data_IF_121081093893
#
_entry.id   IF_121081093893
#
_cell.length_a   1.000
_cell.length_b   1.000
_cell.length_c   1.000
_cell.angle_alpha   90.00
_cell.angle_beta   90.00
_cell.angle_gamma   90.00
#
_symmetry.space_group_name_H-M   'P 1'
#
loop_
_entity.id
_entity.type
_entity.pdbx_description
1 polymer ?
#
# COMPACT_ATOMS: atom_id res chain seq x y z
N UNK A 1 24.21 -54.29 -26.98
CA UNK A 1 23.94 -52.74 -27.56
C UNK A 1 23.07 -52.06 -26.98
N UNK A 2 23.07 -51.03 -25.60
CA UNK A 2 22.29 -50.36 -24.85
C UNK A 2 21.86 -48.77 -24.92
N UNK A 3 21.76 -47.90 -25.78
CA UNK A 3 21.69 -46.57 -25.75
C UNK A 3 20.81 -45.86 -25.21
N UNK A 4 21.63 -45.41 -24.12
CA UNK A 4 21.36 -43.99 -23.21
C UNK A 4 21.16 -43.03 -23.65
N UNK A 5 20.42 -42.46 -23.46
CA UNK A 5 20.00 -40.85 -23.93
C UNK A 5 19.87 -40.19 -22.77
N UNK A 6 21.38 -38.88 -22.77
CA UNK A 6 21.15 -38.37 -21.46
C UNK A 6 19.88 -36.94 -21.87
N UNK A 7 19.19 -36.70 -21.07
CA UNK A 7 18.59 -35.25 -20.84
C UNK A 7 19.06 -34.17 -20.18
N UNK A 8 19.83 -33.21 -20.96
CA UNK A 8 20.43 -32.41 -20.28
C UNK A 8 19.13 -31.03 -19.51
N UNK A 9 19.18 -31.21 -18.70
CA UNK A 9 17.94 -30.06 -17.66
C UNK A 9 18.60 -28.94 -18.14
N UNK A 10 17.85 -27.39 -19.17
CA UNK A 10 18.40 -26.49 -18.96
C UNK A 10 17.52 -25.72 -17.77
N UNK A 11 18.40 -25.63 -16.50
CA UNK A 11 17.90 -24.89 -15.51
C UNK A 11 17.93 -23.09 -16.38
N UNK A 12 16.43 -22.46 -16.34
CA UNK A 12 16.22 -22.01 -16.66
C UNK A 12 16.55 -20.67 -15.45
N UNK A 13 17.13 -20.09 -15.10
CA UNK A 13 17.48 -18.69 -14.33
C UNK A 13 16.86 -17.42 -14.50
N UNK A 14 15.58 -17.82 -13.89
CA UNK A 14 14.61 -16.65 -13.48
C UNK A 14 15.08 -15.30 -13.14
N UNK A 15 15.26 -14.21 -13.72
CA UNK A 15 15.85 -13.26 -12.45
C UNK A 15 14.94 -12.99 -11.56
N UNK A 16 15.65 -12.80 -10.59
CA UNK A 16 15.23 -13.05 -9.06
C UNK A 16 14.40 -11.38 -8.85
N UNK A 17 12.93 -11.78 -8.68
CA UNK A 17 12.37 -10.91 -8.28
C UNK A 17 12.45 -10.50 -7.10
N UNK A 18 13.36 -9.37 -6.03
CA UNK A 18 13.47 -9.47 -5.05
C UNK A 18 12.32 -9.14 -4.45
N UNK A 19 12.15 -9.98 -2.79
CA UNK A 19 10.71 -9.77 -2.09
C UNK A 19 10.49 -8.32 -2.13
N UNK A 20 9.68 -7.55 -2.84
CA UNK A 20 9.32 -6.12 -1.92
C UNK A 20 9.44 -6.47 -0.15
N UNK A 21 10.13 -5.44 0.23
CA UNK A 21 9.48 -5.24 1.77
C UNK A 21 8.39 -5.15 1.97
N UNK A 22 7.22 -6.09 2.69
CA UNK A 22 6.22 -5.70 3.09
C UNK A 22 6.01 -4.85 4.51
N UNK A 23 5.75 -3.65 3.94
CA UNK A 23 6.09 -2.26 5.72
C UNK A 23 4.07 -2.50 5.87
N UNK A 24 4.21 -3.60 6.76
CA UNK A 24 2.98 -4.14 7.60
C UNK A 24 2.86 -3.77 8.87
N UNK A 25 2.03 -3.09 9.49
CA UNK A 25 1.25 -2.65 11.03
C UNK A 25 0.47 -3.76 11.23
N UNK A 26 0.72 -4.35 11.83
CA UNK A 26 -0.61 -5.35 12.83
C UNK A 26 -1.49 -4.10 13.41
N UNK A 27 -3.08 -4.77 12.84
CA UNK A 27 -4.40 -3.46 13.44
C UNK A 27 -4.40 -3.66 14.99
N UNK A 28 -4.13 -1.96 15.32
CA UNK A 28 -4.01 -2.08 16.90
C UNK A 28 -5.33 -2.83 17.99
N UNK A 29 -5.52 -3.25 18.90
CA UNK A 29 -6.72 -3.60 19.91
C UNK A 29 -7.52 -3.37 20.28
N UNK A 30 -6.99 -1.42 20.15
CA UNK A 30 -8.35 -0.37 20.76
C UNK A 30 -9.54 -0.53 19.98
N UNK A 31 -10.52 0.43 20.30
CA UNK A 31 -11.44 0.68 19.47
C UNK A 31 -12.01 1.99 19.85
N UNK A 32 -12.36 2.72 18.35
CA UNK A 32 -11.97 2.50 16.94
C UNK A 32 -10.23 2.31 16.75
N UNK A 33 -9.87 1.16 15.90
CA UNK A 33 -8.62 1.05 15.47
C UNK A 33 -8.90 1.28 14.24
N UNK A 34 -7.32 2.11 13.38
CA UNK A 34 -7.06 1.83 11.60
C UNK A 34 -5.62 1.93 11.85
N UNK A 35 -5.76 0.72 10.44
CA UNK A 35 -3.59 0.63 9.57
C UNK A 35 -4.21 0.70 8.43
N UNK A 36 -2.65 1.88 7.99
CA UNK A 36 -3.26 2.52 6.51
C UNK A 36 -1.94 1.85 5.89
N UNK A 37 -1.20 0.83 4.83
CA UNK A 37 -0.50 0.78 4.08
C UNK A 37 -0.48 1.02 2.87
N UNK A 38 0.50 1.76 2.81
CA UNK A 38 0.63 2.18 0.95
C UNK A 38 2.13 1.69 0.37
N UNK A 39 1.85 1.10 -0.73
CA UNK A 39 3.33 0.49 -1.18
C UNK A 39 3.16 1.15 -2.66
N UNK A 40 4.58 1.13 -3.12
CA UNK A 40 4.63 1.96 -4.83
C UNK A 40 5.46 1.02 -5.17
N UNK A 41 5.48 0.81 -6.45
CA UNK A 41 5.98 0.32 -7.47
C UNK A 41 5.98 0.69 -8.55
N UNK A 42 6.99 0.32 -9.43
CA UNK A 42 7.24 0.63 -10.95
C UNK A 42 8.26 1.99 -10.83
N UNK A 43 7.78 2.79 -12.05
CA UNK A 43 9.18 4.06 -12.11
C UNK A 43 10.23 3.53 -13.06
N UNK A 44 10.79 4.51 -13.53
CA UNK A 44 11.76 4.34 -14.44
C UNK A 44 12.82 3.08 -13.59
N UNK A 45 13.38 3.01 -12.51
CA UNK A 45 13.81 2.23 -11.42
C UNK A 45 13.35 0.74 -11.12
N UNK A 46 11.85 1.16 -11.27
CA UNK A 46 11.11 -0.24 -10.83
C UNK A 46 10.72 -0.21 -9.14
N UNK A 47 11.82 0.87 -8.58
CA UNK A 47 11.42 1.02 -6.82
C UNK A 47 10.27 1.97 -6.28
N UNK A 48 9.16 2.09 -6.93
CA UNK A 48 8.40 3.19 -6.62
C UNK A 48 8.87 4.77 -6.19
N UNK A 49 7.97 5.44 -5.25
CA UNK A 49 8.46 6.53 -4.03
C UNK A 49 8.66 5.64 -2.94
N UNK A 50 8.57 4.36 -2.66
CA UNK A 50 8.69 4.00 -1.21
C UNK A 50 7.59 3.38 -0.57
N UNK A 51 7.82 2.63 0.41
CA UNK A 51 6.21 2.04 0.94
C UNK A 51 6.23 2.50 2.66
N UNK A 52 4.57 2.76 3.11
CA UNK A 52 5.07 3.31 4.57
C UNK A 52 3.99 2.52 4.59
N UNK A 53 3.54 2.61 6.77
CA UNK A 53 2.60 2.01 6.66
C UNK A 53 2.11 3.02 8.56
N UNK A 54 1.28 3.03 8.66
CA UNK A 54 0.69 4.16 9.81
C UNK A 54 -0.44 3.12 10.42
N UNK A 55 -0.49 3.46 12.03
CA UNK A 55 -1.35 3.09 12.97
C UNK A 55 -1.94 4.52 13.77
N UNK A 56 -3.19 4.05 14.23
CA UNK A 56 -3.94 5.00 14.82
C UNK A 56 -3.25 5.00 16.35
N UNK A 57 -2.24 4.23 17.02
CA UNK A 57 -1.63 4.44 18.15
C UNK A 57 -0.42 5.47 17.57
N UNK A 58 -0.26 6.13 16.54
CA UNK A 58 0.65 6.93 15.99
C UNK A 58 2.25 5.89 15.35
N UNK A 59 1.82 4.42 15.43
CA UNK A 59 3.30 4.29 14.78
C UNK A 59 3.51 4.48 13.33
N UNK A 60 4.14 4.52 12.71
CA UNK A 60 4.86 4.28 11.36
C UNK A 60 6.18 3.38 11.29
N UNK A 61 5.86 3.11 10.12
CA UNK A 61 6.76 2.04 9.67
C UNK A 61 7.32 2.91 8.00
N UNK A 62 8.40 2.97 7.43
CA UNK A 62 8.91 3.30 6.24
C UNK A 62 9.80 2.06 5.40
N UNK A 63 9.70 2.03 3.97
CA UNK A 63 11.07 1.58 3.35
C UNK A 63 10.85 2.42 2.22
N UNK A 64 12.24 3.09 1.86
CA UNK A 64 13.26 2.78 2.66
C UNK A 64 13.16 3.87 4.39
N UNK A 65 13.79 3.66 5.36
CA UNK A 65 13.10 4.34 6.60
C UNK A 65 13.68 5.83 6.59
N UNK A 66 14.56 6.30 5.40
CA UNK A 66 14.83 7.45 5.48
C UNK A 66 13.41 8.15 5.29
N UNK A 67 12.56 7.67 4.75
CA UNK A 67 11.47 8.32 4.06
C UNK A 67 10.38 8.52 5.69
N UNK A 68 10.70 7.98 6.87
CA UNK A 68 9.97 8.43 8.05
C UNK A 68 10.94 9.36 8.75
N UNK A 69 10.93 10.16 8.37
CA UNK A 69 12.08 11.47 8.85
C UNK A 69 11.57 11.95 10.43
N UNK A 70 10.35 12.07 10.25
CA UNK A 70 9.39 12.78 11.77
C UNK A 70 8.56 12.07 12.05
N UNK A 71 8.07 12.02 13.33
CA UNK A 71 6.66 11.52 13.97
C UNK A 71 5.78 12.02 13.61
N UNK A 72 4.28 11.00 13.49
CA UNK A 72 3.33 11.13 12.73
C UNK A 72 1.97 11.83 14.19
N UNK A 73 1.50 12.96 13.57
CA UNK A 73 0.40 13.67 14.22
C UNK A 73 -0.71 12.60 14.27
N UNK A 74 -1.95 11.69 14.94
CA UNK A 74 -2.79 10.87 14.65
C UNK A 74 -3.97 11.49 14.64
N UNK A 75 -3.70 12.53 15.09
CA UNK A 75 -5.33 13.58 15.33
C UNK A 75 -5.70 14.26 14.08
N UNK A 76 -4.32 14.37 13.66
CA UNK A 76 -5.22 14.70 11.70
C UNK A 76 -6.23 14.20 10.71
N UNK A 77 -5.40 12.40 11.27
CA UNK A 77 -5.77 11.71 10.07
C UNK A 77 -7.33 11.17 10.81
N UNK A 78 -7.88 10.79 11.83
CA UNK A 78 -8.90 10.61 12.03
C UNK A 78 -9.68 10.82 11.50
N UNK A 79 -10.39 12.25 11.20
CA UNK A 79 -11.73 12.60 10.65
C UNK A 79 -11.59 12.12 8.68
N UNK A 80 -10.08 11.86 8.41
CA UNK A 80 -10.58 11.41 7.11
C UNK A 80 -10.79 9.71 6.78
N UNK A 81 -10.21 9.10 8.09
CA UNK A 81 -10.51 7.98 7.93
C UNK A 81 -12.09 7.80 8.35
N UNK A 82 -12.90 7.92 8.69
CA UNK A 82 -14.16 8.38 9.48
C UNK A 82 -14.94 8.61 8.24
N UNK A 83 -14.88 9.76 7.14
CA UNK A 83 -15.11 10.33 6.17
C UNK A 83 -15.06 8.76 4.99
N UNK A 84 -14.02 8.06 4.62
CA UNK A 84 -13.61 6.72 3.76
C UNK A 84 -14.77 5.77 4.61
N UNK A 85 -15.03 5.78 5.85
CA UNK A 85 -15.70 4.72 6.21
C UNK A 85 -17.24 5.10 6.41
N UNK A 86 -17.70 6.23 6.16
CA UNK A 86 -19.10 6.50 5.65
C UNK A 86 -19.19 6.65 4.11
N UNK A 87 -18.58 6.37 2.91
CA UNK A 87 -18.52 6.55 2.29
C UNK A 87 -18.34 5.70 1.15
N UNK A 88 -17.62 4.19 1.79
CA UNK A 88 -16.83 3.65 1.07
C UNK A 88 -17.33 1.63 1.80
N UNK A 89 -18.82 1.71 2.32
CA UNK A 89 -19.64 0.88 2.22
C UNK A 89 -19.20 -0.63 1.59
N UNK A 90 -18.40 -0.76 0.30
CA UNK A 90 -18.15 -1.98 -0.20
C UNK A 90 -16.48 -2.41 -0.21
N UNK A 91 -16.35 -3.27 0.26
CA UNK A 91 -15.32 -3.77 0.46
C UNK A 91 -14.44 -4.50 -1.10
N UNK A 92 -15.17 -3.95 -2.19
CA UNK A 92 -14.21 -3.92 -3.29
C UNK A 92 -13.35 -3.05 -3.80
N UNK A 93 -12.29 -4.16 -3.92
CA UNK A 93 -10.61 -3.34 -4.41
C UNK A 93 -11.94 -1.92 -5.40
N UNK A 94 -10.83 -1.29 -5.23
CA UNK A 94 -11.17 -0.19 -6.55
C UNK A 94 -9.55 0.01 -7.18
N UNK A 95 -9.62 -0.43 -8.24
CA UNK A 95 -9.00 -0.57 -9.76
C UNK A 95 -8.90 0.40 -10.51
N UNK A 96 -7.75 1.25 -10.75
CA UNK A 96 -8.22 2.57 -11.99
C UNK A 96 -6.57 2.09 -12.31
N UNK A 97 -5.94 1.34 -13.55
CA UNK A 97 -4.56 1.11 -14.09
C UNK A 97 -5.18 1.60 -15.66
N UNK A 98 -4.40 2.90 -16.33
CA UNK A 98 -4.34 3.24 -17.20
C UNK A 98 -3.05 2.40 -18.05
N UNK A 99 -3.35 2.05 -19.05
CA UNK A 99 -1.94 1.48 -20.04
C UNK A 99 -0.54 2.51 -20.18
N UNK A 100 0.37 2.25 -18.97
CA UNK A 100 1.89 3.32 -19.01
C UNK A 100 2.78 1.90 -18.77
N UNK A 101 4.04 2.76 -19.52
CA UNK A 101 5.41 2.33 -19.66
C UNK A 101 6.20 2.42 -18.51
N UNK A 102 6.15 3.31 -17.60
CA UNK A 102 7.22 3.62 -16.89
C UNK A 102 6.04 4.72 -15.73
N UNK A 103 4.99 4.03 -15.50
CA UNK A 103 4.34 4.52 -14.30
C UNK A 103 4.53 4.28 -13.05
N UNK A 104 4.20 4.84 -11.77
CA UNK A 104 4.38 3.91 -10.48
C UNK A 104 2.99 3.68 -10.32
N UNK A 105 3.08 2.54 -10.15
CA UNK A 105 1.50 1.30 -9.30
C UNK A 105 1.82 2.16 -8.26
N UNK A 106 0.19 2.47 -6.87
CA UNK A 106 0.33 2.40 -5.40
C UNK A 106 -0.44 1.75 -5.46
N UNK A 107 -0.67 0.84 -4.41
CA UNK A 107 -1.73 0.42 -3.47
C UNK A 107 -1.62 0.66 -2.24
N UNK A 108 -3.13 1.19 -1.92
CA UNK A 108 -3.50 1.45 -0.64
C UNK A 108 -3.88 0.64 -0.16
N UNK A 109 -4.29 0.21 1.24
CA UNK A 109 -4.70 -0.78 1.97
C UNK A 109 -5.45 0.17 2.96
N UNK A 110 -6.48 0.10 3.28
CA UNK A 110 -6.57 0.94 4.64
C UNK A 110 -7.81 -0.54 5.48
N UNK A 111 -7.35 -0.35 6.98
CA UNK A 111 -8.19 -1.71 7.54
C UNK A 111 -8.04 -0.90 9.15
N UNK A 112 -9.26 -0.69 8.73
CA UNK A 112 -9.88 -0.43 10.69
C UNK A 112 -11.18 -1.56 11.18
N UNK A 113 -11.05 -0.86 12.31
CA UNK A 113 -11.99 -1.39 13.65
C UNK A 113 -12.90 -0.60 14.18
N UNK A 114 -14.33 -1.14 13.98
CA UNK A 114 -15.41 0.41 14.53
C UNK A 114 -15.04 -0.19 15.76
N UNK A 115 -16.13 0.60 16.59
CA UNK A 115 -16.52 0.31 17.80
C UNK A 115 -17.43 -0.96 18.62
N UNK A 116 -18.16 -1.22 17.70
CA UNK A 116 -18.46 -2.62 17.53
C UNK A 116 -17.43 -3.93 17.53
N UNK A 117 -16.58 -3.58 16.99
CA UNK A 117 -15.11 -4.31 17.03
C UNK A 117 -15.02 -4.98 15.30
N UNK A 118 -15.95 -4.65 15.03
CA UNK A 118 -15.68 -5.14 13.33
C UNK A 118 -15.04 -4.39 12.54
N UNK A 119 -14.26 -5.71 11.99
CA UNK A 119 -12.88 -5.11 11.12
C UNK A 119 -13.24 -5.38 9.69
N UNK A 120 -12.94 -4.19 9.11
CA UNK A 120 -13.26 -3.78 7.33
C UNK A 120 -11.76 -3.49 7.31
N UNK A 121 -11.98 -4.22 5.97
CA UNK A 121 -10.45 -3.57 5.06
C UNK A 121 -11.05 -2.85 3.46
N UNK A 122 -10.14 -1.83 3.42
CA UNK A 122 -10.71 -0.81 2.04
C UNK A 122 -8.83 -1.29 1.05
N UNK A 123 -9.36 -1.88 -0.09
CA UNK A 123 -8.16 -1.37 -0.87
C UNK A 123 -8.18 -0.49 -2.05
N UNK A 124 -7.48 0.40 -2.74
CA UNK A 124 -7.45 1.01 -3.69
C UNK A 124 -6.25 0.57 -4.76
N UNK A 125 -6.06 0.74 -5.92
CA UNK A 125 -4.78 0.46 -6.56
C UNK A 125 -5.22 1.42 -7.44
N UNK A 126 -3.99 2.31 -8.19
CA UNK A 126 -3.91 3.05 -8.86
C UNK A 126 -2.57 3.76 -9.80
N UNK A 127 -2.46 4.11 -10.67
CA UNK A 127 -1.18 4.21 -11.47
C UNK A 127 -1.09 6.10 -11.37
N UNK A 128 -0.48 6.96 -12.22
CA UNK A 128 -0.48 8.11 -12.32
C UNK A 128 -1.26 8.61 -13.04
N UNK A 129 -1.70 7.52 -14.34
CA UNK A 129 -2.41 7.92 -15.36
C UNK A 129 -4.21 7.79 -15.03
N UNK A 130 -4.05 6.89 -13.92
CA UNK A 130 -5.52 6.53 -13.41
C UNK A 130 -6.25 7.22 -12.21
N UNK A 131 -5.03 7.74 -11.72
CA UNK A 131 -5.30 8.76 -10.22
C UNK A 131 -6.74 9.16 -10.54
N UNK A 132 -7.13 9.88 -11.47
CA UNK A 132 -8.16 10.97 -11.82
C UNK A 132 -9.47 9.53 -11.06
N UNK A 133 -9.78 8.48 -11.06
CA UNK A 133 -10.81 7.58 -11.01
C UNK A 133 -10.89 7.21 -9.94
N UNK A 134 -9.91 7.16 -8.75
CA UNK A 134 -10.03 7.21 -7.10
C UNK A 134 -10.58 8.09 -6.40
N UNK A 135 -11.65 7.10 -5.82
CA UNK A 135 -12.65 8.37 -5.13
C UNK A 135 -11.68 9.40 -4.16
N UNK A 136 -12.18 10.90 -4.34
CA UNK A 136 -11.33 11.66 -3.53
C UNK A 136 -10.86 12.07 -2.62
N UNK A 137 -11.66 11.04 -1.44
CA UNK A 137 -11.61 10.70 -0.07
C UNK A 137 -9.91 9.50 0.01
N UNK A 138 -10.05 8.50 -0.97
CA UNK A 138 -8.59 8.00 -0.25
C UNK A 138 -7.40 8.76 -0.74
N UNK A 139 -8.07 9.62 -2.02
CA UNK A 139 -6.78 10.39 -2.69
C UNK A 139 -6.01 11.78 -1.31
N UNK A 140 -7.15 12.24 -0.49
CA UNK A 140 -6.69 12.94 0.47
C UNK A 140 -6.38 12.22 1.68
N UNK A 141 -6.47 11.08 1.93
CA UNK A 141 -5.65 10.37 3.14
C UNK A 141 -4.36 9.96 2.23
N UNK A 142 -4.33 9.30 1.22
CA UNK A 142 -2.58 9.20 0.64
C UNK A 142 -1.65 10.57 0.71
N UNK A 143 -2.30 11.82 0.25
CA UNK A 143 -2.08 12.89 -0.04
C UNK A 143 -1.58 13.65 1.82
N UNK A 144 -2.10 13.20 2.33
CA UNK A 144 -1.85 13.82 3.69
C UNK A 144 -0.64 13.21 4.32
N UNK A 145 -0.97 11.33 4.54
CA UNK A 145 0.21 10.83 4.63
C UNK A 145 1.58 11.30 3.80
N UNK A 146 1.42 10.94 2.56
CA UNK A 146 2.66 11.72 1.70
C UNK A 146 3.20 12.72 2.44
N UNK A 147 2.54 13.91 2.59
CA UNK A 147 2.83 15.14 3.21
C UNK A 147 3.43 14.67 4.72
N UNK A 148 2.83 14.32 5.07
CA UNK A 148 3.48 14.38 6.65
C UNK A 148 4.64 13.71 6.81
N UNK A 149 4.93 12.52 6.02
CA UNK A 149 6.19 11.53 5.40
C UNK A 149 7.66 12.56 5.19
N UNK A 150 7.39 13.85 4.72
CA UNK A 150 8.02 14.50 3.91
C UNK A 150 8.56 16.11 4.49
N UNK A 151 8.17 15.53 6.11
CA UNK A 151 8.28 17.58 6.88
C UNK A 151 9.71 16.85 7.50
#
# INVERSE_FOLDING_TARGET
MSRYWGLAAVAFMLPGLLPMQDVQLALPDARPAWTIQVVTTGGFLGNGVGNYAASSEGKIVCYPESLCSKGFQVLEFQPLIEAIRAKLTSTSPVLSLDPCHDCIITVMTITHRDAAGVVQTFTARWNDVGRHRIPPEILRVHDAFAAALRR
#
